data_IF_390910772493
#
_entry.id   IF_390910772493
#
_cell.length_a   1.000
_cell.length_b   1.000
_cell.length_c   1.000
_cell.angle_alpha   90.00
_cell.angle_beta   90.00
_cell.angle_gamma   90.00
#
_symmetry.space_group_name_H-M   'P 1'
#
loop_
_entity.id
_entity.type
_entity.pdbx_description
1 polymer ?
#
# COMPACT_ATOMS: atom_id res chain seq x y z
N UNK A 1 15.26 30.68 -35.45
CA UNK A 1 14.50 30.35 -34.04
C UNK A 1 12.98 30.07 -34.56
N UNK A 2 12.30 29.39 -35.56
CA UNK A 2 10.98 29.40 -36.49
C UNK A 2 10.61 28.48 -37.08
N UNK A 3 10.96 27.26 -36.20
CA UNK A 3 10.27 25.44 -36.87
C UNK A 3 9.42 24.67 -35.39
N UNK A 4 10.02 25.38 -34.46
CA UNK A 4 8.89 24.04 -33.63
C UNK A 4 7.88 24.53 -33.08
N UNK A 5 7.30 25.48 -33.36
CA UNK A 5 5.96 26.05 -33.21
C UNK A 5 4.12 25.43 -33.52
N UNK A 6 4.60 24.61 -34.59
CA UNK A 6 3.82 24.64 -35.43
C UNK A 6 2.95 22.51 -35.19
N UNK A 7 3.89 22.39 -34.09
CA UNK A 7 3.22 20.75 -34.03
C UNK A 7 2.44 20.14 -32.69
N UNK A 8 1.71 21.41 -32.31
CA UNK A 8 0.43 21.37 -31.16
C UNK A 8 -1.06 21.98 -31.73
N UNK A 9 -1.18 21.76 -32.97
CA UNK A 9 -1.85 22.52 -33.42
C UNK A 9 -3.61 21.05 -33.85
N UNK A 10 -4.17 21.28 -32.38
CA UNK A 10 -5.46 20.04 -32.41
C UNK A 10 -5.31 18.89 -32.58
N UNK A 11 -6.89 17.66 -32.39
CA UNK A 11 -6.95 16.25 -32.20
C UNK A 11 -6.52 15.54 -33.63
N UNK A 12 -6.53 16.02 -34.66
CA UNK A 12 -5.43 14.90 -35.69
C UNK A 12 -4.07 14.67 -35.49
N UNK A 13 -3.22 15.68 -34.66
CA UNK A 13 -1.91 15.63 -34.53
C UNK A 13 -1.75 14.96 -33.50
N UNK A 14 -2.49 14.16 -32.77
CA UNK A 14 -2.79 13.30 -31.51
C UNK A 14 -2.69 12.05 -32.28
N UNK A 15 -3.57 11.69 -33.31
CA UNK A 15 -3.96 10.17 -33.66
C UNK A 15 -2.49 10.28 -34.59
N UNK A 16 -1.98 11.11 -35.59
CA UNK A 16 -0.75 11.00 -36.24
C UNK A 16 0.70 10.69 -34.84
N UNK A 17 0.54 11.63 -34.12
CA UNK A 17 1.41 11.04 -33.11
C UNK A 17 1.66 9.99 -32.11
N UNK A 18 0.20 9.43 -32.11
CA UNK A 18 0.37 8.14 -31.59
C UNK A 18 1.01 7.35 -32.74
N UNK A 19 0.75 7.25 -34.04
CA UNK A 19 1.31 6.14 -34.69
C UNK A 19 2.75 6.05 -34.92
N UNK A 20 2.87 7.80 -34.95
CA UNK A 20 4.62 7.59 -35.06
C UNK A 20 5.36 7.34 -33.68
N UNK A 21 4.88 7.82 -32.65
CA UNK A 21 4.81 7.01 -31.33
C UNK A 21 4.57 5.15 -30.70
N UNK A 22 4.85 4.46 -32.19
CA UNK A 22 4.04 2.99 -32.01
C UNK A 22 4.90 2.79 -31.47
N UNK A 23 4.54 2.22 -30.12
CA UNK A 23 5.49 1.64 -29.00
C UNK A 23 6.05 0.01 -29.63
N UNK A 24 6.14 0.18 -30.35
CA UNK A 24 6.84 -1.96 -31.34
C UNK A 24 8.21 -1.49 -30.60
N UNK A 25 8.63 -0.18 -31.02
CA UNK A 25 10.68 -0.39 -31.12
C UNK A 25 10.87 0.72 -29.64
N UNK A 26 9.97 0.97 -29.01
CA UNK A 26 10.38 1.50 -27.44
C UNK A 26 10.27 0.32 -26.50
N UNK A 27 10.21 0.39 -24.82
CA UNK A 27 10.29 0.54 -23.74
C UNK A 27 8.68 0.25 -23.70
N UNK A 28 8.22 -1.66 -23.81
CA UNK A 28 6.79 -1.35 -23.61
C UNK A 28 6.54 -1.52 -21.91
N UNK A 29 6.16 -0.48 -21.43
CA UNK A 29 6.11 -0.64 -20.28
C UNK A 29 5.07 -1.69 -19.32
N UNK A 30 3.93 -1.46 -20.06
CA UNK A 30 2.88 -2.23 -19.94
C UNK A 30 3.03 -3.93 -19.89
N UNK A 31 3.77 -4.32 -20.22
CA UNK A 31 4.18 -5.97 -20.50
C UNK A 31 5.08 -6.15 -19.56
N UNK A 32 6.46 -5.13 -19.74
CA UNK A 32 7.04 -5.25 -19.23
C UNK A 32 7.04 -5.10 -17.41
N UNK A 33 5.81 -4.39 -16.68
CA UNK A 33 6.17 -4.17 -15.72
C UNK A 33 5.03 -5.45 -15.28
N UNK A 34 3.98 -5.91 -16.01
CA UNK A 34 3.45 -6.80 -15.41
C UNK A 34 3.67 -8.17 -15.69
N UNK A 35 5.12 -8.31 -16.18
CA UNK A 35 5.84 -9.72 -16.20
C UNK A 35 7.16 -9.69 -15.29
N UNK A 36 7.52 -8.55 -14.34
CA UNK A 36 8.26 -8.41 -13.43
C UNK A 36 7.63 -8.25 -12.23
N UNK A 37 6.21 -7.82 -11.86
CA UNK A 37 5.59 -7.82 -10.84
C UNK A 37 5.20 -9.82 -11.01
N UNK A 38 4.91 -10.14 -11.32
CA UNK A 38 4.19 -11.45 -12.01
C UNK A 38 5.42 -12.49 -11.25
N UNK A 39 6.78 -12.12 -11.78
CA UNK A 39 7.81 -12.70 -11.42
C UNK A 39 8.28 -12.40 -9.96
N UNK A 40 7.97 -11.22 -9.58
CA UNK A 40 7.70 -11.12 -7.98
C UNK A 40 6.84 -11.54 -7.09
N UNK A 41 5.93 -11.35 -7.52
CA UNK A 41 4.83 -12.27 -6.36
C UNK A 41 4.63 -14.37 -6.88
N UNK A 42 5.62 -14.67 -7.81
CA UNK A 42 5.76 -16.31 -8.11
C UNK A 42 6.91 -16.70 -7.15
N UNK A 43 7.81 -16.27 -7.32
CA UNK A 43 9.14 -16.11 -6.64
C UNK A 43 9.02 -15.98 -5.16
N UNK A 44 8.25 -14.68 -4.72
CA UNK A 44 8.30 -14.55 -3.11
C UNK A 44 9.15 -13.04 -3.03
N UNK A 45 9.76 -13.02 -4.11
CA UNK A 45 11.45 -11.92 -4.31
C UNK A 45 11.93 -11.08 -2.87
N UNK A 46 10.64 -10.83 -2.45
CA UNK A 46 10.58 -9.55 -1.29
C UNK A 46 10.33 -10.10 -0.08
N UNK A 47 9.80 -11.68 0.06
CA UNK A 47 9.68 -12.21 1.09
C UNK A 47 11.26 -12.32 1.93
N UNK A 48 11.09 -11.97 3.86
CA UNK A 48 11.94 -12.01 4.69
C UNK A 48 11.52 -13.44 5.62
N UNK A 49 12.62 -13.89 5.84
CA UNK A 49 13.03 -15.10 6.74
C UNK A 49 13.98 -14.40 7.95
N UNK A 50 13.62 -15.01 9.02
CA UNK A 50 14.80 -14.72 10.25
C UNK A 50 15.67 -15.11 10.05
N UNK A 51 16.90 -14.34 9.70
CA UNK A 51 18.34 -14.46 9.17
C UNK A 51 19.48 -13.95 10.62
N UNK A 52 20.17 -14.90 11.71
CA UNK A 52 20.82 -14.25 12.02
C UNK A 52 22.13 -14.11 11.52
N UNK A 53 23.01 -14.54 10.77
CA UNK A 53 23.76 -14.17 10.10
C UNK A 53 23.59 -12.84 8.93
N UNK A 54 23.05 -12.07 8.69
CA UNK A 54 22.68 -10.90 8.24
C UNK A 54 22.13 -9.75 9.32
N UNK A 55 22.73 -8.03 9.24
CA UNK A 55 22.53 -7.63 9.59
C UNK A 55 21.33 -7.00 8.98
N UNK A 56 20.03 -6.50 10.69
CA UNK A 56 18.29 -6.19 9.71
C UNK A 56 18.64 -5.23 9.61
N UNK A 57 17.29 -4.62 8.56
CA UNK A 57 16.52 -3.29 8.67
C UNK A 57 15.50 -3.53 8.61
N UNK A 58 14.47 -2.94 9.07
CA UNK A 58 13.25 -2.73 9.49
C UNK A 58 13.31 -1.48 8.74
N UNK A 59 12.51 -1.54 7.59
CA UNK A 59 11.48 -0.35 6.36
C UNK A 59 10.16 -0.09 7.37
N UNK A 60 10.33 0.78 7.88
CA UNK A 60 9.14 0.80 8.53
C UNK A 60 8.08 2.00 7.78
N UNK A 61 6.81 1.81 7.27
CA UNK A 61 5.92 3.43 6.80
C UNK A 61 4.79 2.66 7.13
N UNK A 62 4.09 3.78 7.31
CA UNK A 62 2.56 3.94 7.80
C UNK A 62 1.63 3.46 6.80
N UNK A 63 0.53 2.21 7.43
CA UNK A 63 -0.55 2.12 6.46
C UNK A 63 -1.82 2.64 6.50
N UNK A 64 -1.85 2.66 4.86
CA UNK A 64 -3.18 3.24 4.50
C UNK A 64 -4.63 2.55 5.40
N UNK A 65 -5.30 4.18 5.67
CA UNK A 65 -6.87 3.78 5.65
C UNK A 65 -7.44 2.79 4.63
N UNK A 66 -8.15 1.79 4.39
CA UNK A 66 -9.14 1.78 3.65
C UNK A 66 -10.39 2.28 3.59
N UNK A 67 -10.22 3.18 3.61
CA UNK A 67 -11.70 4.34 3.86
C UNK A 67 -12.11 4.74 2.76
N UNK A 68 -11.10 4.59 1.46
CA UNK A 68 -11.96 5.05 0.08
C UNK A 68 -11.84 4.17 -1.04
N UNK A 69 -11.99 4.81 -2.29
CA UNK A 69 -12.37 3.85 -3.50
C UNK A 69 -10.80 3.61 -3.91
N UNK A 70 -9.89 4.23 -3.63
CA UNK A 70 -8.02 3.50 -3.69
C UNK A 70 -7.23 4.80 -3.62
N UNK A 71 -5.90 4.43 -3.27
CA UNK A 71 -4.50 5.11 -3.36
C UNK A 71 -5.34 6.69 -3.71
N UNK A 72 -4.67 7.55 -2.58
CA UNK A 72 -4.24 8.72 -3.35
C UNK A 72 -2.97 9.29 -3.55
N UNK A 73 -2.60 10.30 -3.94
CA UNK A 73 -1.11 10.19 -4.48
C UNK A 73 0.16 10.84 -3.46
N UNK A 74 -0.80 10.58 -2.15
CA UNK A 74 0.45 10.95 -0.79
C UNK A 74 0.87 9.78 -0.60
N UNK A 75 -0.21 8.55 -0.48
CA UNK A 75 0.68 7.50 -0.52
C UNK A 75 1.78 6.87 -1.11
N UNK A 76 2.06 6.82 -2.60
CA UNK A 76 3.03 6.41 -3.28
C UNK A 76 4.24 7.38 -2.73
N UNK A 77 4.07 8.79 -2.41
CA UNK A 77 5.37 9.60 -2.06
C UNK A 77 6.02 9.17 -0.82
N UNK A 78 5.89 8.49 0.49
CA UNK A 78 6.28 8.07 1.12
C UNK A 78 6.55 6.97 1.20
N UNK A 79 5.82 5.72 0.55
CA UNK A 79 6.04 4.64 0.23
C UNK A 79 7.21 4.27 -0.97
N UNK A 80 7.37 5.19 -1.81
CA UNK A 80 8.27 5.19 -3.10
C UNK A 80 9.96 5.79 -2.37
N UNK A 81 9.78 6.62 -1.63
CA UNK A 81 11.09 7.50 -1.08
C UNK A 81 11.84 5.82 -0.04
N UNK A 82 10.98 4.86 0.70
CA UNK A 82 11.06 4.28 1.58
C UNK A 82 11.88 2.54 0.80
N UNK A 83 10.92 2.77 -0.33
CA UNK A 83 11.40 1.35 -1.23
C UNK A 83 12.59 1.63 -1.75
N UNK A 84 12.91 2.40 -2.18
CA UNK A 84 14.41 2.97 -2.72
C UNK A 84 15.63 2.27 -1.52
N UNK A 85 15.08 2.96 -0.23
CA UNK A 85 15.83 2.49 0.62
C UNK A 85 16.19 1.09 0.90
N UNK A 86 14.92 0.61 0.95
CA UNK A 86 14.68 -0.97 1.31
C UNK A 86 15.06 -1.89 0.14
N UNK A 87 15.43 -1.37 -0.98
CA UNK A 87 16.35 -1.92 -2.11
C UNK A 87 17.39 -1.83 -1.75
N UNK A 88 17.96 -0.51 -1.60
CA UNK A 88 19.54 -0.25 -1.34
C UNK A 88 20.18 -1.00 -0.83
N UNK A 89 19.28 -1.46 0.42
CA UNK A 89 19.38 -2.24 1.98
C UNK A 89 19.44 -3.85 1.26
N UNK A 90 18.86 -3.89 0.66
CA UNK A 90 19.05 -5.78 0.30
C UNK A 90 20.15 -5.49 -0.65
N UNK A 91 20.64 -4.77 -1.43
CA UNK A 91 21.72 -4.93 -2.70
C UNK A 91 23.09 -4.59 -1.66
N UNK A 92 23.11 -3.93 -0.88
CA UNK A 92 24.10 -3.80 0.41
C UNK A 92 23.95 -4.98 1.16
N UNK A 93 23.29 -6.37 1.33
CA UNK A 93 23.09 -7.40 2.40
C UNK A 93 22.86 -7.96 3.14
N UNK A 94 21.92 -6.31 3.62
CA UNK A 94 20.80 -6.55 4.79
C UNK A 94 20.09 -7.58 4.53
N UNK A 95 19.28 -7.81 5.59
CA UNK A 95 17.99 -8.51 5.78
C UNK A 95 17.16 -7.39 6.23
N UNK A 96 16.01 -7.68 4.57
CA UNK A 96 15.34 -6.41 4.78
C UNK A 96 14.22 -6.79 4.47
N UNK A 97 13.20 -6.20 6.22
CA UNK A 97 11.95 -6.36 6.78
C UNK A 97 10.72 -4.76 6.06
N UNK A 98 10.21 -5.11 4.80
CA UNK A 98 9.18 -4.50 4.60
C UNK A 98 7.76 -4.61 4.73
N UNK A 99 7.26 -4.30 5.66
CA UNK A 99 6.17 -5.22 5.23
C UNK A 99 4.94 -4.06 4.85
N UNK A 100 3.84 -4.30 4.63
CA UNK A 100 2.43 -3.58 4.85
C UNK A 100 1.19 -4.15 5.03
N UNK A 101 0.06 -3.19 5.13
CA UNK A 101 -1.00 -3.58 5.91
C UNK A 101 -1.87 -2.31 5.89
N UNK A 102 -3.60 -2.89 6.56
CA UNK A 102 -4.70 -1.79 6.64
C UNK A 102 -4.81 -1.61 7.68
N UNK A 103 -5.30 -0.11 8.35
CA UNK A 103 -5.17 0.20 9.48
C UNK A 103 -7.03 0.45 9.16
N UNK A 104 -7.52 -0.46 9.56
CA UNK A 104 -8.91 -0.88 9.12
C UNK A 104 -9.70 -0.47 9.56
N UNK A 105 -9.92 -0.02 10.77
CA UNK A 105 -11.07 0.30 11.93
C UNK A 105 -10.93 1.63 11.93
N UNK A 106 -11.97 2.14 11.97
CA UNK A 106 -12.79 3.79 11.58
C UNK A 106 -13.85 4.41 11.15
N UNK A 107 -14.00 5.64 11.52
CA UNK A 107 -15.30 6.23 11.23
C UNK A 107 -15.76 6.46 9.99
N UNK A 108 -15.00 6.52 9.32
CA UNK A 108 -14.91 6.40 7.65
C UNK A 108 -15.92 5.29 7.03
N UNK A 109 -15.46 4.07 7.79
CA UNK A 109 -16.00 3.02 7.46
C UNK A 109 -17.90 2.91 7.98
N UNK A 110 -17.57 3.07 9.12
CA UNK A 110 -18.90 3.13 9.54
C UNK A 110 -20.21 4.26 9.14
N UNK A 111 -19.47 5.40 8.63
CA UNK A 111 -20.70 6.15 8.45
C UNK A 111 -20.79 5.92 7.10
N UNK A 112 -20.09 5.26 6.11
CA UNK A 112 -19.87 4.87 5.13
C UNK A 112 -21.30 3.80 4.79
N UNK A 113 -20.94 2.64 6.25
CA UNK A 113 -22.22 1.77 6.08
C UNK A 113 -23.77 1.95 6.31
N UNK A 114 -23.79 3.19 7.81
CA UNK A 114 -24.95 4.12 7.84
C UNK A 114 -25.48 4.74 6.54
N UNK A 115 -24.74 5.21 5.85
CA UNK A 115 -25.25 5.40 4.40
C UNK A 115 -25.94 4.48 3.46
N UNK A 116 -25.09 3.37 3.47
CA UNK A 116 -25.36 2.80 2.46
C UNK A 116 -26.34 1.32 2.78
N UNK A 117 -26.36 1.12 4.02
CA UNK A 117 -26.48 -0.15 4.56
C UNK A 117 -25.23 -1.29 4.27
N UNK A 118 -24.22 -1.15 3.72
CA UNK A 118 -22.96 -1.91 3.70
C UNK A 118 -22.33 -2.12 4.55
N UNK A 119 -22.61 -3.22 5.63
CA UNK A 119 -21.45 -3.88 6.66
C UNK A 119 -20.21 -3.21 6.35
N UNK A 120 -19.56 -2.84 7.49
CA UNK A 120 -18.19 -2.22 7.33
C UNK A 120 -17.47 -3.01 6.61
N UNK A 121 -17.23 -4.25 7.57
CA UNK A 121 -16.09 -5.28 6.96
C UNK A 121 -16.09 -5.78 5.55
N UNK A 122 -17.56 -5.78 5.24
CA UNK A 122 -18.00 -5.92 3.61
C UNK A 122 -17.07 -4.80 2.60
N UNK A 123 -17.48 -4.02 3.01
CA UNK A 123 -17.11 -2.60 2.42
C UNK A 123 -15.68 -2.09 2.71
N UNK A 124 -14.81 -2.16 3.61
CA UNK A 124 -13.61 -2.05 3.36
C UNK A 124 -12.47 -3.04 3.51
N UNK A 125 -13.16 -4.76 3.41
CA UNK A 125 -12.14 -5.96 2.64
C UNK A 125 -12.10 -5.70 1.11
N UNK A 126 -13.80 -5.06 0.44
CA UNK A 126 -13.56 -4.84 -0.67
C UNK A 126 -12.41 -3.75 -1.45
N UNK A 127 -12.36 -2.51 -0.49
CA UNK A 127 -11.14 -1.31 -0.23
C UNK A 127 -9.94 -1.79 -0.37
N UNK A 128 -10.18 -3.06 0.57
CA UNK A 128 -8.00 -3.67 0.69
C UNK A 128 -7.92 -3.71 -0.48
N UNK A 129 -8.64 -4.96 -1.04
CA UNK A 129 -8.24 -5.50 -2.47
C UNK A 129 -8.39 -4.59 -3.09
N UNK A 130 -8.73 -3.22 -3.76
CA UNK A 130 -8.22 -2.22 -4.51
C UNK A 130 -7.16 -1.34 -4.23
N UNK A 131 -6.93 -1.39 -3.08
CA UNK A 131 -5.40 -0.79 -2.28
C UNK A 131 -4.27 -1.82 -2.73
N UNK A 132 -4.81 -3.18 -2.36
CA UNK A 132 -3.49 -4.12 -2.65
C UNK A 132 -3.71 -4.23 -4.25
N UNK A 133 -4.43 -4.15 -5.31
CA UNK A 133 -3.68 -4.23 -6.36
C UNK A 133 -2.86 -3.06 -6.64
N UNK A 134 -3.31 -2.02 -6.32
CA UNK A 134 -3.05 -0.47 -6.60
C UNK A 134 -1.51 -0.52 -5.98
N UNK A 135 -1.12 -1.02 -5.13
CA UNK A 135 0.20 -1.11 -4.65
C UNK A 135 0.91 -2.24 -5.41
N UNK A 136 0.48 -2.93 -5.63
CA UNK A 136 1.01 -3.97 -6.34
C UNK A 136 1.69 -3.49 -7.54
N UNK A 137 0.59 -2.68 -8.38
CA UNK A 137 1.18 -2.07 -9.94
C UNK A 137 1.85 -0.98 -9.32
N UNK A 138 2.10 -0.38 -8.54
CA UNK A 138 3.78 0.37 -8.26
C UNK A 138 4.71 -0.07 -8.37
N UNK A 139 4.82 -1.87 -8.02
CA UNK A 139 6.31 -2.38 -8.19
C UNK A 139 6.61 -2.23 -6.87
N UNK A 140 5.70 -2.04 -5.75
CA UNK A 140 6.95 -1.79 -4.48
C UNK A 140 7.39 -3.18 -4.02
N UNK A 141 8.43 -2.88 -3.28
CA UNK A 141 9.00 -4.41 -2.70
C UNK A 141 8.98 -4.92 -1.16
N UNK A 142 7.11 -4.66 -1.02
CA UNK A 142 6.48 -5.14 0.09
C UNK A 142 6.44 -6.69 0.41
N UNK A 143 6.75 -7.35 1.57
CA UNK A 143 6.60 -8.38 1.70
C UNK A 143 5.34 -8.48 2.26
N UNK A 144 5.04 -9.42 1.50
CA UNK A 144 3.36 -9.28 1.26
C UNK A 144 2.57 -10.85 2.07
N UNK A 145 3.64 -11.38 2.19
CA UNK A 145 3.31 -12.78 3.18
C UNK A 145 3.06 -12.01 4.27
N UNK A 146 3.40 -11.39 5.35
CA UNK A 146 3.93 -10.36 6.02
C UNK A 146 2.63 -8.85 6.30
N UNK A 147 1.81 -9.05 5.50
CA UNK A 147 0.64 -7.79 5.44
C UNK A 147 -0.71 -8.33 6.21
N UNK A 148 -0.62 -7.11 6.84
CA UNK A 148 -1.77 -7.16 8.13
C UNK A 148 -3.14 -6.54 8.13
N UNK A 149 -4.01 -6.89 8.49
CA UNK A 149 -5.41 -6.27 8.68
C UNK A 149 -5.25 -6.38 9.94
N UNK A 150 -5.61 -4.87 10.70
CA UNK A 150 -5.86 -4.43 11.91
C UNK A 150 -7.09 -4.94 12.71
N UNK A 151 -8.34 -4.80 11.89
CA UNK A 151 -9.60 -5.13 11.64
C UNK A 151 -10.10 -6.86 11.97
N UNK A 152 -8.74 -7.71 11.64
CA UNK A 152 -8.59 -9.06 11.54
C UNK A 152 -9.00 -9.72 13.27
N UNK A 153 -9.36 -10.87 13.75
CA UNK A 153 -9.33 -11.08 15.27
C UNK A 153 -7.95 -11.74 15.44
N UNK A 154 -7.24 -12.15 14.05
CA UNK A 154 -5.75 -12.61 14.05
C UNK A 154 -4.85 -11.08 15.17
N UNK A 155 -4.87 -10.07 14.54
CA UNK A 155 -4.33 -8.49 14.65
C UNK A 155 -5.59 -8.20 16.29
N UNK A 156 -6.37 -7.83 16.32
CA UNK A 156 -6.69 -7.15 17.59
C UNK A 156 -7.06 -7.60 18.39
N UNK A 157 -6.54 -8.91 18.50
CA UNK A 157 -6.81 -10.04 20.14
C UNK A 157 -5.45 -9.44 20.94
N UNK A 158 -4.47 -9.52 20.19
CA UNK A 158 -3.23 -8.84 21.18
C UNK A 158 -3.84 -7.62 22.10
N UNK A 159 -4.44 -6.20 21.04
CA UNK A 159 -4.77 -4.82 21.65
C UNK A 159 -5.80 -5.42 22.58
N UNK A 160 -6.68 -6.20 22.67
CA UNK A 160 -7.20 -6.87 23.75
C UNK A 160 -6.86 -7.23 24.61
N UNK A 161 -6.09 -8.17 24.68
CA UNK A 161 -4.82 -9.09 25.23
C UNK A 161 -4.17 -7.54 26.19
N UNK A 162 -3.55 -6.48 25.77
CA UNK A 162 -2.91 -5.45 26.19
C UNK A 162 -3.76 -4.63 27.54
N UNK A 163 -4.91 -4.73 26.94
CA UNK A 163 -6.10 -3.62 27.31
C UNK A 163 -6.12 -4.97 28.37
N UNK A 164 -6.74 -5.92 29.04
CA UNK A 164 -6.92 -6.62 29.92
C UNK A 164 -5.58 -6.26 30.80
N UNK A 165 -4.45 -6.30 30.43
CA UNK A 165 -3.27 -6.44 31.05
C UNK A 165 -3.12 -4.66 31.97
N UNK A 166 -3.84 -3.57 31.02
CA UNK A 166 -3.88 -2.66 31.61
C UNK A 166 -5.02 -2.53 33.05
N UNK A 167 -6.28 -3.25 32.30
CA UNK A 167 -7.15 -3.19 33.59
C UNK A 167 -6.78 -4.17 34.95
N UNK A 168 -6.20 -5.51 34.19
CA UNK A 168 -5.74 -5.93 36.01
C UNK A 168 -4.42 -5.31 36.48
N UNK A 169 -3.86 -4.05 36.23
CA UNK A 169 -2.74 -3.40 36.60
C UNK A 169 -4.00 -2.13 37.35
N UNK A 170 -4.70 -1.84 37.22
CA UNK A 170 -5.31 -1.37 37.68
C UNK A 170 -4.99 0.51 36.40
N UNK A 171 -4.67 0.40 35.58
CA UNK A 171 -3.82 1.44 34.56
C UNK A 171 -5.06 1.95 33.64
N UNK A 172 -6.16 0.94 33.74
CA UNK A 172 -7.08 0.89 33.01
C UNK A 172 -8.01 1.26 33.85
N UNK A 173 -9.63 2.07 33.21
CA UNK A 173 -10.82 1.76 34.95
C UNK A 173 -11.63 2.21 33.91
N UNK A 174 -13.01 2.60 34.27
CA UNK A 174 -14.37 2.76 33.80
C UNK A 174 -14.39 4.23 34.67
N UNK A 175 -14.84 5.30 33.92
CA UNK A 175 -15.28 6.64 34.36
C UNK A 175 -16.01 6.99 33.17
N UNK A 176 -16.88 8.15 33.46
CA UNK A 176 -17.86 9.00 33.05
C UNK A 176 -16.73 10.53 32.70
N UNK A 177 -16.85 10.70 31.57
CA UNK A 177 -16.26 12.52 30.87
C UNK A 177 -16.85 13.04 30.23
N UNK A 178 -17.08 14.08 30.29
CA UNK A 178 -17.60 15.15 28.77
C UNK A 178 -16.42 15.06 27.73
N UNK A 179 -17.34 14.57 26.83
CA UNK A 179 -16.90 14.74 25.66
C UNK A 179 -17.44 15.77 24.53
N UNK A 180 -16.41 16.19 23.14
CA UNK A 180 -16.96 16.93 22.68
C UNK A 180 -17.42 16.15 21.15
N UNK A 181 -19.10 16.62 21.38
CA UNK A 181 -20.01 15.59 20.43
C UNK A 181 -20.45 16.36 18.87
#
# INVERSE_FOLDING_TARGET
MTENNARYNGKANFEEWRKEWALEDRYNFHTIEKKWQKIWDDEKAYKVEIDHDKEKFYALVEFPYPSGAGLHVGHPRSYTALDVIARKKRMQGFNVLYPMGFDAFGLPAENYAIKTGVHPAVSTQANIKTFTKQLKSLGFSFDWDRCIDTSSPEYFKWTQWMFIKFFEKGLAYKDKIAINW
#
